data_IF_936893225327
#
_entry.id   IF_936893225327
#
_cell.length_a   1.000
_cell.length_b   1.000
_cell.length_c   1.000
_cell.angle_alpha   90.00
_cell.angle_beta   90.00
_cell.angle_gamma   90.00
#
_symmetry.space_group_name_H-M   'P 1'
#
loop_
_entity.id
_entity.type
_entity.pdbx_description
1 polymer ?
#
# COMPACT_ATOMS: atom_id res chain seq x y z
N UNK A 1 2.83 -13.76 18.94
CA UNK A 1 1.88 -12.92 20.32
C UNK A 1 1.43 -11.70 19.84
N UNK A 2 0.09 -11.70 20.19
CA UNK A 2 -0.34 -10.03 20.38
C UNK A 2 -0.31 -10.25 21.60
N UNK A 3 -0.70 -9.41 22.53
CA UNK A 3 -0.90 -8.97 24.02
C UNK A 3 -1.01 -7.72 24.82
N UNK A 4 -1.87 -6.67 23.58
CA UNK A 4 -2.16 -5.08 24.19
C UNK A 4 -2.85 -5.48 25.53
N UNK A 5 -1.74 -4.87 26.20
CA UNK A 5 -2.41 -4.43 27.47
C UNK A 5 -3.70 -3.50 27.38
N UNK A 6 -4.69 -3.28 28.44
CA UNK A 6 -5.69 -2.20 28.70
C UNK A 6 -5.01 -0.77 28.50
N UNK A 7 -3.97 -0.27 28.61
CA UNK A 7 -3.47 1.04 28.59
C UNK A 7 -3.00 1.18 27.67
N UNK A 8 -2.35 0.02 26.64
CA UNK A 8 -1.99 0.84 25.31
C UNK A 8 -2.99 0.64 24.11
N UNK A 9 -4.03 0.09 25.08
CA UNK A 9 -5.39 0.30 23.62
C UNK A 9 -6.14 1.50 24.57
N UNK A 10 -6.35 2.27 25.48
CA UNK A 10 -6.39 2.97 26.09
C UNK A 10 -6.07 4.39 25.49
N UNK A 11 -4.54 4.35 25.60
CA UNK A 11 -3.60 5.42 24.27
C UNK A 11 -3.89 5.90 22.80
N UNK A 12 -4.88 4.42 22.35
CA UNK A 12 -4.66 4.41 20.87
C UNK A 12 -6.15 4.83 20.95
N UNK A 13 -7.26 4.14 22.03
CA UNK A 13 -8.54 5.00 21.52
C UNK A 13 -8.74 6.20 22.10
N UNK A 14 -8.07 6.77 22.72
CA UNK A 14 -8.07 8.35 23.13
C UNK A 14 -7.74 9.07 21.64
N UNK A 15 -6.87 8.59 21.22
CA UNK A 15 -6.60 8.99 19.82
C UNK A 15 -7.25 9.08 18.96
N UNK A 16 -7.79 8.36 18.95
CA UNK A 16 -9.34 8.08 17.57
C UNK A 16 -9.99 8.89 17.53
N UNK A 17 -10.90 8.74 19.25
CA UNK A 17 -11.66 9.57 20.10
C UNK A 17 -11.19 11.13 19.27
N UNK A 18 -10.60 11.59 19.46
CA UNK A 18 -10.00 13.30 19.19
C UNK A 18 -9.78 13.11 17.69
N UNK A 19 -9.52 12.47 17.20
CA UNK A 19 -9.55 12.76 15.65
C UNK A 19 -10.82 12.73 14.61
N UNK A 20 -12.31 12.01 15.19
CA UNK A 20 -13.12 11.59 15.39
C UNK A 20 -14.56 12.69 15.66
N UNK A 21 -13.90 12.57 17.06
CA UNK A 21 -14.97 13.78 17.45
C UNK A 21 -15.90 13.29 18.59
N UNK A 22 -16.76 12.06 17.83
CA UNK A 22 -17.83 10.94 18.48
C UNK A 22 -17.55 9.87 17.85
N UNK A 23 -18.07 8.57 18.53
CA UNK A 23 -18.28 7.16 17.80
C UNK A 23 -18.88 6.49 18.84
N UNK A 24 -19.78 5.48 18.23
CA UNK A 24 -20.06 4.53 19.17
C UNK A 24 -19.05 3.48 19.71
N UNK A 25 -19.49 2.39 20.45
CA UNK A 25 -18.58 1.57 20.94
C UNK A 25 -18.12 0.27 20.39
N UNK A 26 -18.68 0.08 18.86
CA UNK A 26 -18.93 -0.64 18.20
C UNK A 26 -17.63 -0.31 17.13
N UNK A 27 -17.58 1.44 16.42
CA UNK A 27 -17.24 1.79 15.73
C UNK A 27 -15.79 2.35 16.44
N UNK A 28 -15.71 2.43 17.73
CA UNK A 28 -14.53 2.44 18.52
C UNK A 28 -13.60 1.07 18.09
N UNK A 29 -14.29 -0.13 18.61
CA UNK A 29 -14.16 -1.72 18.44
C UNK A 29 -13.45 -1.84 16.72
N UNK A 30 -13.95 -1.50 15.91
CA UNK A 30 -13.74 -1.27 14.36
C UNK A 30 -12.43 -1.00 14.14
N UNK A 31 -12.27 0.37 15.03
CA UNK A 31 -11.15 1.62 14.59
C UNK A 31 -9.80 1.07 15.20
N UNK A 32 -10.07 0.22 16.53
CA UNK A 32 -9.33 -0.29 16.95
C UNK A 32 -8.66 -1.37 16.32
N UNK A 33 -9.25 -2.19 15.91
CA UNK A 33 -8.81 -3.59 15.32
C UNK A 33 -8.24 -3.15 14.17
N UNK A 34 -8.80 -2.12 13.06
CA UNK A 34 -7.77 -1.86 12.17
C UNK A 34 -6.59 -1.26 12.62
N UNK A 35 -6.68 -0.10 13.76
CA UNK A 35 -5.26 1.02 13.94
C UNK A 35 -4.39 -0.37 14.72
N UNK A 36 -4.50 -1.23 15.76
CA UNK A 36 -3.81 -1.77 16.61
C UNK A 36 -3.27 -3.69 16.02
N UNK A 37 -4.25 -3.12 15.15
CA UNK A 37 -3.82 -5.14 14.36
C UNK A 37 -3.26 -6.09 15.18
N UNK A 38 -4.41 -6.58 16.28
CA UNK A 38 -4.20 -7.41 16.78
C UNK A 38 -3.91 -8.77 16.53
N UNK A 39 -3.03 -9.60 16.84
CA UNK A 39 -2.53 -11.22 16.34
C UNK A 39 -2.63 -12.10 17.36
N UNK A 40 -2.58 -13.56 16.97
CA UNK A 40 -2.40 -14.06 18.19
C UNK A 40 -3.55 -14.12 19.03
N UNK A 41 -3.38 -14.17 21.04
CA UNK A 41 -4.02 -14.64 21.30
C UNK A 41 -4.99 -13.30 21.29
N UNK A 42 -4.74 -12.70 20.98
CA UNK A 42 -5.94 -11.22 20.85
C UNK A 42 -6.86 -11.77 20.29
N UNK A 43 -6.77 -12.81 19.01
CA UNK A 43 -8.19 -13.42 18.31
C UNK A 43 -8.37 -14.17 18.23
N UNK A 44 -8.21 -14.71 19.87
CA UNK A 44 -8.69 -16.08 20.30
C UNK A 44 -10.18 -15.82 20.53
N UNK A 45 -10.81 -16.41 20.40
CA UNK A 45 -12.45 -16.58 20.72
C UNK A 45 -12.94 -17.05 22.29
N UNK A 46 -13.49 -16.07 23.23
CA UNK A 46 -13.91 -16.41 24.52
C UNK A 46 -14.53 -17.79 24.04
N UNK A 47 -14.51 -18.63 25.19
CA UNK A 47 -15.42 -19.76 25.08
C UNK A 47 -16.85 -19.24 25.83
N UNK A 48 -18.12 -19.64 25.48
CA UNK A 48 -19.24 -18.57 25.79
C UNK A 48 -19.59 -17.72 25.05
N UNK A 49 -18.48 -16.93 24.33
CA UNK A 49 -18.84 -15.32 23.36
C UNK A 49 -18.47 -15.34 22.37
N UNK A 50 -18.93 -14.09 21.29
CA UNK A 50 -19.31 -14.40 20.05
C UNK A 50 -17.80 -12.84 19.97
N UNK A 51 -16.94 -12.66 20.68
CA UNK A 51 -15.87 -11.64 20.69
C UNK A 51 -14.66 -12.52 21.31
N UNK A 52 -13.69 -11.56 20.63
CA UNK A 52 -11.98 -12.32 20.38
C UNK A 52 -11.58 -11.57 22.10
N UNK A 53 -10.94 -11.91 22.45
CA UNK A 53 -9.80 -11.13 23.18
C UNK A 53 -9.81 -10.29 23.65
N UNK A 54 -9.16 -9.58 21.92
CA UNK A 54 -9.15 -8.23 22.26
C UNK A 54 -10.46 -6.99 22.36
N UNK A 55 -11.44 -8.13 21.72
CA UNK A 55 -12.92 -6.98 21.90
C UNK A 55 -13.54 -7.06 22.88
N UNK A 56 -12.89 -8.23 23.78
CA UNK A 56 -13.18 -8.21 25.37
C UNK A 56 -12.54 -7.27 26.13
N UNK A 57 -11.27 -6.81 25.87
CA UNK A 57 -10.32 -6.04 26.54
C UNK A 57 -10.74 -4.56 26.34
N UNK A 58 -11.10 -4.50 25.00
CA UNK A 58 -11.88 -2.39 24.44
C UNK A 58 -13.33 -2.72 25.44
N UNK A 59 -14.31 -3.61 25.55
CA UNK A 59 -15.22 -3.84 25.83
C UNK A 59 -15.07 -3.24 27.85
N UNK A 60 -13.83 -3.83 28.28
CA UNK A 60 -14.09 -4.15 29.85
C UNK A 60 -13.44 -2.69 29.77
N UNK A 61 -12.14 -2.10 28.98
CA UNK A 61 -11.93 -0.68 29.12
C UNK A 61 -13.16 0.48 29.50
N UNK A 62 -13.98 0.26 28.35
CA UNK A 62 -15.02 1.12 28.28
C UNK A 62 -16.39 0.61 29.58
N UNK A 63 -16.25 -0.24 30.25
CA UNK A 63 -17.17 -0.78 31.01
C UNK A 63 -16.83 -0.42 32.36
N UNK A 64 -15.38 -0.38 32.93
CA UNK A 64 -14.63 -0.47 33.73
C UNK A 64 -14.23 1.56 33.65
N UNK A 65 -14.74 2.04 32.58
CA UNK A 65 -14.46 3.69 32.31
C UNK A 65 -14.05 4.38 33.90
N UNK A 66 -14.74 4.12 34.98
CA UNK A 66 -15.00 4.82 36.14
C UNK A 66 -13.61 4.82 36.87
N UNK A 67 -12.49 3.36 36.56
CA UNK A 67 -11.51 2.93 37.04
C UNK A 67 -10.23 3.10 36.62
N UNK A 68 -10.68 3.85 35.14
CA UNK A 68 -9.24 4.29 34.12
C UNK A 68 -9.14 5.40 33.66
N UNK A 69 -8.50 5.86 32.85
CA UNK A 69 -8.30 7.29 32.27
C UNK A 69 -9.24 7.52 31.49
N UNK A 70 -10.12 6.88 30.86
CA UNK A 70 -10.73 7.56 29.62
C UNK A 70 -11.43 8.81 29.98
N UNK A 71 -12.72 8.89 31.03
CA UNK A 71 -13.43 9.88 31.49
C UNK A 71 -12.68 11.00 31.29
N UNK A 72 -11.33 11.04 31.15
CA UNK A 72 -10.31 12.33 31.88
C UNK A 72 -10.59 12.74 30.04
N UNK A 73 -10.53 12.44 29.23
CA UNK A 73 -10.73 12.70 27.67
C UNK A 73 -12.32 12.66 26.79
N UNK A 74 -12.71 11.56 26.97
CA UNK A 74 -14.14 11.56 26.42
C UNK A 74 -15.59 11.96 27.72
N UNK A 75 -16.21 12.16 27.00
CA UNK A 75 -17.73 12.03 27.80
C UNK A 75 -18.32 10.78 26.81
N UNK A 76 -19.24 10.29 28.21
CA UNK A 76 -19.22 8.55 27.45
C UNK A 76 -21.61 8.63 27.64
N UNK A 77 -21.83 8.46 27.18
CA UNK A 77 -23.52 8.40 27.18
C UNK A 77 -23.94 7.48 26.54
N UNK A 78 -25.00 6.71 27.14
CA UNK A 78 -26.00 5.15 27.21
C UNK A 78 -26.94 4.99 26.63
N UNK A 79 -27.51 5.24 25.27
CA UNK A 79 -28.67 4.99 25.04
C UNK A 79 -28.86 3.31 24.70
N UNK A 80 -29.78 2.72 26.01
CA UNK A 80 -30.16 1.44 25.97
C UNK A 80 -28.63 0.63 25.57
N UNK A 81 -29.35 -0.69 24.58
CA UNK A 81 -27.83 -1.31 24.56
C UNK A 81 -26.65 -0.31 23.13
N UNK A 82 -26.68 0.93 23.11
CA UNK A 82 -25.55 1.38 22.37
C UNK A 82 -25.02 2.37 23.77
N UNK A 83 -23.56 2.36 23.44
CA UNK A 83 -22.92 3.28 24.02
C UNK A 83 -22.25 4.66 22.98
N UNK A 84 -22.01 5.52 23.28
CA UNK A 84 -21.30 7.13 22.45
C UNK A 84 -20.40 7.43 23.59
N UNK A 85 -19.20 7.73 22.47
CA UNK A 85 -17.93 8.34 23.30
C UNK A 85 -18.09 9.70 22.53
N UNK A 86 -18.00 10.59 23.05
CA UNK A 86 -17.40 11.99 22.64
C UNK A 86 -15.98 12.45 23.20
N UNK A 87 -15.28 13.15 22.47
CA UNK A 87 -14.13 13.36 22.65
C UNK A 87 -14.51 15.18 23.86
N UNK A 88 -13.74 15.51 24.84
CA UNK A 88 -13.68 16.16 25.52
C UNK A 88 -13.18 17.63 25.23
N UNK A 89 -12.05 17.88 24.29
CA UNK A 89 -11.50 18.75 23.54
C UNK A 89 -12.18 19.19 22.44
N UNK A 90 -13.28 17.99 21.59
CA UNK A 90 -14.14 18.84 20.76
C UNK A 90 -15.40 19.10 21.09
N UNK A 91 -15.72 18.60 22.82
CA UNK A 91 -17.92 18.72 23.28
C UNK A 91 -17.66 19.98 23.79
N UNK A 92 -16.57 20.74 23.86
CA UNK A 92 -16.99 22.39 24.52
C UNK A 92 -18.03 23.30 23.45
N UNK A 93 -19.22 23.52 23.94
CA UNK A 93 -20.62 24.80 23.78
C UNK A 93 -21.33 24.29 22.44
N UNK A 94 -22.31 23.69 22.46
CA UNK A 94 -23.39 24.33 22.47
C UNK A 94 -24.09 24.92 20.75
N UNK A 95 -24.70 23.68 20.10
CA UNK A 95 -25.31 23.64 19.08
C UNK A 95 -25.05 23.60 17.62
N UNK A 96 -25.64 22.42 17.09
CA UNK A 96 -25.80 23.03 15.57
C UNK A 96 -25.92 21.46 14.75
N UNK A 97 -26.18 21.73 13.62
CA UNK A 97 -26.27 20.48 12.28
C UNK A 97 -24.85 20.84 11.39
N UNK A 98 -24.14 22.14 11.94
CA UNK A 98 -22.52 22.09 11.34
C UNK A 98 -21.62 21.54 11.95
N UNK A 99 -21.94 20.82 12.87
CA UNK A 99 -20.94 20.24 14.31
C UNK A 99 -21.18 18.57 13.82
N UNK A 100 -22.33 18.44 13.16
CA UNK A 100 -22.53 16.99 13.00
C UNK A 100 -22.16 16.63 11.48
N UNK A 101 -22.16 17.63 10.80
CA UNK A 101 -21.61 17.92 9.02
C UNK A 101 -19.99 17.89 9.57
N UNK A 102 -19.57 18.40 10.03
CA UNK A 102 -18.04 18.35 10.35
C UNK A 102 -17.67 17.28 10.86
N UNK A 103 -18.21 16.36 12.20
CA UNK A 103 -17.52 15.24 12.31
C UNK A 103 -17.75 13.55 11.44
N UNK A 104 -18.88 13.68 10.59
CA UNK A 104 -18.90 13.01 9.41
C UNK A 104 -18.39 13.28 8.99
N UNK A 105 -17.69 14.77 8.09
CA UNK A 105 -16.43 15.17 6.72
C UNK A 105 -15.29 14.84 7.60
N UNK A 106 -14.96 14.51 8.68
CA UNK A 106 -14.06 14.15 9.40
C UNK A 106 -13.83 12.14 9.40
N UNK A 107 -15.03 11.73 9.83
CA UNK A 107 -15.29 10.24 9.34
C UNK A 107 -14.89 9.83 8.13
N UNK A 108 -15.17 10.64 7.33
CA UNK A 108 -15.07 10.20 6.06
C UNK A 108 -13.91 10.59 5.20
N UNK A 109 -13.28 11.40 5.93
CA UNK A 109 -11.18 11.71 5.58
C UNK A 109 -11.13 10.65 6.15
N UNK A 110 -11.09 10.16 7.27
CA UNK A 110 -10.44 9.20 8.24
C UNK A 110 -10.70 7.96 7.24
N UNK A 111 -11.75 7.08 7.05
CA UNK A 111 -12.15 6.39 6.04
C UNK A 111 -11.78 6.20 4.67
N UNK A 112 -10.99 7.55 4.04
CA UNK A 112 -10.50 7.64 2.79
C UNK A 112 -8.99 7.04 3.01
N UNK A 113 -8.39 7.61 3.84
CA UNK A 113 -7.25 7.93 4.37
C UNK A 113 -6.55 6.44 5.12
N UNK A 114 -7.55 5.55 5.01
CA UNK A 114 -7.25 4.54 6.09
C UNK A 114 -5.74 3.27 5.49
N UNK A 115 -5.03 3.54 6.27
CA UNK A 115 -3.64 2.27 5.93
C UNK A 115 -3.97 1.20 5.91
N UNK A 116 -4.25 0.73 4.90
CA UNK A 116 -3.95 -1.25 4.36
C UNK A 116 -2.80 -1.55 5.61
N UNK A 117 -2.17 -1.83 6.52
CA UNK A 117 -1.09 -2.69 6.76
C UNK A 117 -0.66 -3.93 5.70
N UNK A 118 0.11 -3.35 5.44
CA UNK A 118 0.88 -4.24 3.59
C UNK A 118 1.94 -4.46 4.87
N UNK A 119 2.31 -5.85 4.26
CA UNK A 119 3.72 -6.07 5.32
C UNK A 119 4.40 -5.90 4.52
N UNK A 120 5.46 -4.65 4.23
CA UNK A 120 5.88 -4.21 3.18
C UNK A 120 7.23 -4.46 2.84
N UNK A 121 7.59 -5.26 3.84
CA UNK A 121 9.56 -5.87 3.90
C UNK A 121 8.64 -7.40 3.15
N UNK A 122 8.03 -8.29 3.29
CA UNK A 122 8.06 -9.43 2.85
C UNK A 122 7.68 -9.21 1.40
N UNK A 123 6.93 -7.98 1.38
CA UNK A 123 6.24 -7.55 -0.09
C UNK A 123 7.17 -6.77 -0.94
N UNK A 124 7.89 -6.06 -0.21
CA UNK A 124 9.09 -5.75 -0.78
C UNK A 124 10.23 -6.74 -1.53
N UNK A 125 10.70 -8.00 -0.81
CA UNK A 125 11.27 -8.83 -0.64
C UNK A 125 11.20 -9.78 -1.93
N UNK A 126 9.97 -9.98 -2.00
CA UNK A 126 8.84 -10.72 -3.08
C UNK A 126 8.91 -10.08 -4.19
N UNK A 127 8.82 -8.72 -3.95
CA UNK A 127 8.47 -7.68 -5.60
C UNK A 127 9.93 -7.77 -6.19
N UNK A 128 10.74 -7.87 -5.34
CA UNK A 128 12.71 -7.20 -5.95
C UNK A 128 12.88 -8.92 -6.29
N UNK A 129 12.02 -10.01 -5.81
CA UNK A 129 12.31 -11.70 -6.57
C UNK A 129 11.77 -11.55 -7.94
N UNK A 130 10.50 -11.11 -8.26
CA UNK A 130 9.72 -11.36 -9.09
C UNK A 130 10.32 -10.47 -10.05
N UNK A 131 11.11 -9.14 -9.60
CA UNK A 131 10.99 -8.36 -10.85
C UNK A 131 12.70 -9.40 -11.16
N UNK A 132 13.61 -9.25 -10.59
CA UNK A 132 14.83 -10.34 -11.35
C UNK A 132 14.69 -11.46 -12.48
N UNK A 133 14.01 -11.95 -11.30
CA UNK A 133 13.14 -13.59 -12.39
C UNK A 133 12.72 -12.93 -13.53
N UNK A 134 12.05 -11.92 -13.86
CA UNK A 134 11.06 -11.12 -15.08
C UNK A 134 12.48 -10.49 -16.08
N UNK A 135 13.06 -9.58 -15.54
CA UNK A 135 14.46 -9.07 -16.02
C UNK A 135 15.24 -10.26 -16.81
N UNK A 136 15.49 -11.61 -15.90
CA UNK A 136 16.23 -12.28 -16.58
C UNK A 136 15.49 -13.22 -17.82
N UNK A 137 14.21 -13.37 -17.30
CA UNK A 137 13.77 -14.03 -18.67
C UNK A 137 13.33 -13.32 -20.00
N UNK A 138 13.63 -11.71 -19.88
CA UNK A 138 13.15 -10.82 -20.89
C UNK A 138 14.36 -10.84 -21.61
N UNK A 139 15.60 -10.82 -20.68
CA UNK A 139 17.22 -10.96 -21.26
C UNK A 139 17.73 -12.04 -22.33
N UNK A 140 16.96 -13.11 -21.83
CA UNK A 140 17.58 -14.61 -22.78
C UNK A 140 16.13 -14.51 -23.66
N UNK A 141 14.98 -13.91 -23.69
CA UNK A 141 13.84 -13.72 -24.98
C UNK A 141 14.90 -12.79 -25.83
N UNK A 142 15.45 -11.65 -25.23
CA UNK A 142 15.80 -10.64 -25.99
C UNK A 142 17.26 -11.51 -26.81
N UNK A 143 18.04 -12.00 -26.15
CA UNK A 143 19.03 -12.88 -26.36
C UNK A 143 18.76 -14.15 -27.78
N UNK A 144 17.45 -14.49 -27.49
CA UNK A 144 17.06 -15.86 -28.61
C UNK A 144 16.61 -14.82 -29.66
N UNK A 145 15.75 -13.59 -29.54
CA UNK A 145 15.23 -12.70 -30.64
C UNK A 145 16.64 -12.57 -31.58
N UNK A 146 17.69 -12.14 -31.27
CA UNK A 146 18.48 -11.54 -31.91
C UNK A 146 19.86 -12.28 -32.30
N UNK A 147 20.78 -11.86 -33.68
CA UNK A 147 22.03 -12.88 -34.02
C UNK A 147 22.60 -12.96 -33.16
N UNK A 148 23.54 -14.22 -32.78
CA UNK A 148 24.43 -14.37 -31.70
C UNK A 148 25.51 -12.83 -31.75
N UNK A 149 25.80 -12.25 -32.83
CA UNK A 149 26.88 -11.38 -32.93
C UNK A 149 25.75 -10.04 -32.03
N UNK A 150 24.89 -9.65 -31.94
CA UNK A 150 23.87 -8.92 -31.17
C UNK A 150 23.55 -9.66 -29.92
N UNK A 151 22.94 -10.46 -29.65
CA UNK A 151 23.12 -10.97 -28.47
C UNK A 151 23.94 -11.12 -27.35
N UNK A 152 25.43 -11.12 -27.87
CA UNK A 152 26.23 -11.30 -27.11
C UNK A 152 26.51 -9.72 -26.53
N UNK A 153 25.61 -8.51 -27.37
CA UNK A 153 26.40 -7.26 -27.04
C UNK A 153 25.41 -6.81 -25.98
N UNK A 154 23.80 -7.64 -25.55
CA UNK A 154 22.87 -7.09 -24.56
C UNK A 154 23.83 -6.68 -23.43
N UNK A 155 23.31 -6.04 -22.99
CA UNK A 155 23.55 -5.83 -21.21
C UNK A 155 22.23 -5.73 -20.25
N UNK A 156 22.85 -6.19 -18.96
CA UNK A 156 21.91 -6.10 -18.17
C UNK A 156 22.07 -4.96 -16.87
N UNK A 157 21.42 -3.87 -17.31
CA UNK A 157 22.15 -2.52 -17.18
C UNK A 157 21.98 -2.83 -15.29
N UNK A 158 20.72 -2.57 -15.11
CA UNK A 158 20.08 -3.27 -13.54
C UNK A 158 21.22 -3.56 -12.37
N UNK A 159 21.64 -4.76 -13.08
CA UNK A 159 22.69 -5.63 -12.54
C UNK A 159 23.91 -4.28 -12.44
N UNK A 160 24.53 -4.54 -13.27
CA UNK A 160 25.63 -3.87 -13.88
C UNK A 160 26.12 -2.65 -13.47
N UNK A 161 25.17 -1.55 -13.00
CA UNK A 161 24.89 -0.39 -13.26
C UNK A 161 23.95 0.22 -11.53
N UNK A 162 23.09 -0.51 -11.28
CA UNK A 162 21.99 -0.23 -10.57
C UNK A 162 20.72 0.44 -11.08
N UNK A 163 19.64 0.94 -9.75
CA UNK A 163 18.59 1.42 -10.56
C UNK A 163 18.82 3.32 -10.84
N UNK A 164 19.96 3.50 -11.63
CA UNK A 164 20.10 5.17 -11.47
C UNK A 164 20.32 5.01 -13.23
N UNK A 165 20.19 4.27 -13.76
CA UNK A 165 20.32 4.79 -15.34
C UNK A 165 19.38 4.59 -15.69
N UNK A 166 17.86 4.03 -15.75
CA UNK A 166 16.38 4.42 -15.64
C UNK A 166 16.11 3.35 -17.16
N UNK A 167 16.37 2.69 -17.21
CA UNK A 167 16.02 0.92 -17.67
C UNK A 167 16.91 -0.19 -16.92
N UNK A 168 16.31 -1.08 -17.39
CA UNK A 168 16.58 -2.51 -16.87
C UNK A 168 17.79 -3.12 -18.18
N UNK A 169 17.46 -3.01 -19.15
CA UNK A 169 18.30 -3.77 -20.68
C UNK A 169 18.77 -3.00 -21.90
N UNK A 170 19.79 -2.89 -21.96
CA UNK A 170 20.05 -2.36 -23.11
C UNK A 170 20.01 -3.78 -24.50
N UNK A 171 19.46 -3.79 -25.06
CA UNK A 171 19.01 -4.42 -25.93
C UNK A 171 19.28 -3.79 -27.39
N UNK A 172 19.29 -4.48 -28.62
CA UNK A 172 19.36 -4.05 -30.22
C UNK A 172 18.20 -4.23 -30.71
N UNK A 173 17.84 -3.64 -32.42
CA UNK A 173 16.72 -4.57 -33.25
C UNK A 173 17.31 -5.08 -34.16
N UNK A 174 16.90 -5.30 -35.31
CA UNK A 174 17.45 -6.22 -36.05
C UNK A 174 18.53 -5.85 -37.13
N UNK A 175 18.43 -4.14 -37.07
CA UNK A 175 19.29 -3.64 -37.71
C UNK A 175 20.50 -3.23 -37.04
N UNK A 176 20.57 -3.53 -35.53
CA UNK A 176 21.70 -3.28 -34.64
C UNK A 176 21.45 -2.07 -34.07
N UNK A 177 20.18 -0.82 -34.35
CA UNK A 177 19.90 0.36 -33.37
C UNK A 177 19.66 -0.47 -31.84
N UNK A 178 20.52 0.83 -31.33
CA UNK A 178 20.11 -0.05 -29.50
C UNK A 178 18.70 0.65 -29.09
N UNK A 179 18.35 0.00 -28.41
CA UNK A 179 16.79 -0.47 -27.74
C UNK A 179 16.67 -0.56 -26.46
N UNK A 180 16.44 0.87 -25.36
CA UNK A 180 16.54 0.47 -23.84
C UNK A 180 15.45 0.20 -23.45
N UNK A 181 15.59 -0.83 -22.68
CA UNK A 181 14.00 -1.73 -22.45
C UNK A 181 13.80 -1.41 -20.81
N UNK A 182 12.62 -1.56 -20.42
CA UNK A 182 12.33 -1.17 -19.16
C UNK A 182 11.43 -2.19 -18.74
N UNK A 183 11.20 -3.62 -17.70
CA UNK A 183 10.71 -4.38 -17.51
C UNK A 183 9.78 -4.15 -16.57
N UNK A 184 8.67 -4.37 -16.64
CA UNK A 184 7.38 -4.68 -16.06
C UNK A 184 6.86 -5.83 -15.49
N UNK A 185 7.07 -6.77 -14.32
CA UNK A 185 6.73 -7.83 -14.35
C UNK A 185 5.67 -8.39 -13.49
N UNK A 186 4.71 -9.55 -13.90
CA UNK A 186 3.49 -9.11 -13.20
C UNK A 186 3.08 -10.31 -13.12
N UNK A 187 2.72 -11.42 -11.92
CA UNK A 187 1.66 -12.77 -12.10
C UNK A 187 0.53 -12.52 -13.01
N UNK A 188 -0.11 -11.38 -12.40
CA UNK A 188 -1.47 -11.17 -12.89
C UNK A 188 -1.65 -10.95 -14.59
N UNK A 189 -2.74 -10.38 -14.86
CA UNK A 189 -3.07 -10.34 -16.38
C UNK A 189 -2.25 -8.91 -16.51
N UNK A 190 -2.13 -9.04 -18.14
CA UNK A 190 -1.70 -7.81 -18.51
C UNK A 190 -2.11 -6.37 -18.42
N UNK A 191 -3.29 -6.40 -18.32
CA UNK A 191 -4.03 -4.88 -17.47
C UNK A 191 -3.46 -4.49 -16.02
N UNK A 192 -3.15 -5.51 -15.23
CA UNK A 192 -2.65 -5.11 -13.94
C UNK A 192 -1.63 -3.75 -13.86
N UNK A 193 -2.23 -2.97 -12.67
CA UNK A 193 -1.36 -1.25 -13.06
C UNK A 193 0.08 -2.24 -12.44
N UNK A 194 1.47 -1.01 -12.91
CA UNK A 194 2.14 -1.18 -12.52
C UNK A 194 2.60 0.36 -12.40
N UNK A 195 4.41 0.47 -11.85
CA UNK A 195 4.84 1.82 -10.92
C UNK A 195 6.00 1.91 -11.90
N UNK A 196 6.33 3.43 -11.99
CA UNK A 196 7.47 3.63 -12.59
C UNK A 196 7.96 4.76 -11.62
N UNK A 197 9.48 4.25 -11.60
CA UNK A 197 10.26 5.45 -10.85
C UNK A 197 10.28 6.70 -11.56
N UNK A 198 10.70 8.33 -11.07
CA UNK A 198 10.73 9.45 -11.62
C UNK A 198 11.90 9.22 -12.95
N UNK A 199 13.07 8.28 -12.32
CA UNK A 199 14.15 8.32 -13.27
C UNK A 199 13.82 7.56 -14.77
N UNK A 200 12.78 6.47 -14.30
CA UNK A 200 11.95 5.52 -15.67
C UNK A 200 11.56 6.18 -15.67
N UNK A 201 10.29 6.98 -15.64
CA UNK A 201 9.65 7.96 -16.60
C UNK A 201 10.24 8.98 -17.68
N UNK A 202 11.32 9.60 -16.60
CA UNK A 202 12.26 10.68 -17.28
C UNK A 202 12.75 10.00 -18.86
N UNK A 203 13.45 8.84 -18.13
CA UNK A 203 13.97 8.23 -19.49
C UNK A 203 13.38 7.87 -20.41
N UNK A 204 12.09 7.53 -20.26
CA UNK A 204 10.99 6.79 -21.45
C UNK A 204 11.01 8.07 -22.25
N UNK A 205 10.47 8.96 -21.31
CA UNK A 205 10.34 10.39 -22.02
C UNK A 205 11.24 11.09 -22.74
N UNK A 206 12.38 11.30 -22.30
CA UNK A 206 13.60 11.88 -23.50
C UNK A 206 14.04 10.58 -24.39
N UNK A 207 13.83 9.47 -24.35
CA UNK A 207 14.58 8.52 -25.25
C UNK A 207 12.91 7.63 -26.02
N UNK A 208 12.62 8.67 -25.92
CA UNK A 208 10.94 7.39 -26.49
C UNK A 208 11.14 6.82 -27.78
N UNK A 209 11.82 7.25 -28.76
CA UNK A 209 12.25 6.51 -29.72
C UNK A 209 12.94 5.38 -29.97
N UNK A 210 13.83 5.10 -28.72
CA UNK A 210 14.50 3.86 -28.55
C UNK A 210 14.16 2.72 -27.43
N UNK A 211 13.72 3.72 -26.57
CA UNK A 211 12.54 3.08 -25.46
C UNK A 211 11.48 2.18 -25.45
N UNK A 212 11.70 1.36 -24.81
CA UNK A 212 10.48 0.76 -24.82
C UNK A 212 9.90 0.14 -23.23
N UNK A 213 8.58 -0.13 -22.48
CA UNK A 213 8.43 -1.00 -21.66
C UNK A 213 8.27 -2.23 -22.09
N UNK A 214 8.74 -3.33 -21.80
CA UNK A 214 8.44 -4.64 -21.82
C UNK A 214 7.56 -5.50 -20.73
N UNK A 215 6.36 -5.45 -20.88
CA UNK A 215 5.29 -5.76 -20.03
C UNK A 215 5.20 -7.56 -19.57
N UNK A 216 6.02 -7.90 -18.87
CA UNK A 216 5.68 -9.75 -18.51
C UNK A 216 4.82 -10.03 -17.55
N UNK A 217 3.73 -10.45 -18.43
CA UNK A 217 2.34 -10.76 -17.61
C UNK A 217 1.99 -12.04 -17.74
N UNK A 218 1.23 -12.71 -16.68
CA UNK A 218 0.98 -13.68 -16.34
C UNK A 218 1.99 -14.96 -15.76
N UNK A 219 3.02 -14.16 -15.14
CA UNK A 219 4.58 -14.57 -15.04
C UNK A 219 4.42 -15.62 -13.88
N UNK A 220 4.86 -17.01 -14.15
CA UNK A 220 4.64 -17.87 -13.09
C UNK A 220 6.47 -18.27 -13.08
N UNK A 221 6.76 -17.92 -11.28
CA UNK A 221 7.91 -18.19 -11.07
C UNK A 221 8.26 -19.36 -11.14
N UNK A 222 7.85 -20.40 -11.01
CA UNK A 222 8.17 -21.81 -10.82
C UNK A 222 8.35 -22.28 -11.85
N UNK A 223 8.04 -22.37 -13.02
CA UNK A 223 8.00 -22.65 -14.66
C UNK A 223 8.66 -21.43 -15.27
N UNK A 224 9.28 -20.62 -14.71
CA UNK A 224 9.74 -19.85 -15.69
C UNK A 224 9.02 -19.08 -16.87
N UNK A 225 7.95 -18.91 -16.72
CA UNK A 225 6.92 -19.26 -17.84
C UNK A 225 5.78 -17.59 -18.16
N UNK A 226 5.80 -17.03 -19.20
CA UNK A 226 4.80 -15.88 -18.93
C UNK A 226 4.57 -15.29 -20.29
N UNK A 227 4.02 -14.16 -20.48
CA UNK A 227 3.60 -13.28 -21.76
C UNK A 227 4.06 -12.18 -22.19
N UNK A 228 4.39 -11.73 -22.97
CA UNK A 228 5.60 -10.37 -23.61
C UNK A 228 4.50 -9.73 -23.91
N UNK A 229 4.15 -8.74 -23.94
CA UNK A 229 4.01 -7.19 -24.39
C UNK A 229 4.56 -5.96 -24.25
N UNK A 230 4.76 -5.52 -25.80
CA UNK A 230 5.70 -4.27 -25.67
C UNK A 230 5.07 -3.24 -26.02
N UNK A 231 5.39 -2.11 -24.96
CA UNK A 231 4.49 -0.78 -25.27
C UNK A 231 5.64 0.40 -25.28
N UNK A 232 5.47 1.11 -26.50
CA UNK A 232 6.87 1.76 -27.24
C UNK A 232 7.19 3.46 -26.29
N UNK A 233 7.67 3.73 -26.63
CA UNK A 233 8.06 5.31 -25.93
C UNK A 233 7.28 6.26 -26.66
N UNK A 234 6.31 6.32 -27.77
CA UNK A 234 5.82 6.70 -28.11
C UNK A 234 4.50 6.45 -27.83
N UNK A 235 3.91 4.94 -27.51
CA UNK A 235 2.24 4.25 -27.42
C UNK A 235 2.72 4.72 -25.27
N UNK A 236 3.76 4.86 -24.96
CA UNK A 236 3.70 5.71 -23.50
C UNK A 236 3.67 7.00 -23.21
N UNK A 237 3.87 7.82 -24.10
CA UNK A 237 3.34 9.19 -24.03
C UNK A 237 2.37 9.60 -24.61
N UNK A 238 1.70 8.77 -25.28
CA UNK A 238 0.33 9.10 -26.32
C UNK A 238 -1.20 8.55 -25.71
N UNK A 239 -0.75 6.99 -25.07
CA UNK A 239 -1.82 6.05 -24.49
C UNK A 239 -1.91 5.94 -23.09
N UNK A 240 -1.08 5.61 -22.68
CA UNK A 240 -1.38 5.56 -20.81
C UNK A 240 -1.56 6.54 -20.40
N UNK A 241 -2.06 6.47 -19.04
CA UNK A 241 -2.44 7.63 -17.90
C UNK A 241 -1.84 7.69 -17.19
N UNK A 242 -0.82 8.28 -16.73
CA UNK A 242 -0.24 8.31 -15.35
C UNK A 242 -1.07 8.57 -14.32
N UNK A 243 -0.66 8.55 -12.89
CA UNK A 243 -1.59 8.65 -11.58
C UNK A 243 -0.32 8.71 -10.99
N UNK A 244 0.08 10.46 -10.29
CA UNK A 244 1.24 10.42 -9.10
C UNK A 244 0.65 9.63 -7.72
N UNK A 245 1.97 9.10 -7.44
CA UNK A 245 1.43 8.55 -6.04
C UNK A 245 2.58 8.35 -5.02
N UNK A 246 3.59 8.84 -5.27
CA UNK A 246 4.57 9.28 -4.62
C UNK A 246 5.47 10.59 -4.87
N UNK A 247 5.72 11.57 -4.23
CA UNK A 247 6.37 12.69 -4.24
C UNK A 247 8.03 12.79 -3.84
N UNK A 248 9.25 13.01 -4.28
CA UNK A 248 10.01 13.01 -3.58
C UNK A 248 10.60 14.86 -2.84
N UNK A 249 10.19 14.76 -1.83
CA UNK A 249 10.53 16.04 -1.04
C UNK A 249 11.88 16.58 -0.62
N UNK A 250 12.24 17.61 -1.48
CA UNK A 250 13.52 18.22 -1.09
C UNK A 250 13.46 19.87 -0.57
N UNK A 251 14.13 20.31 0.37
CA UNK A 251 14.31 21.73 0.67
C UNK A 251 15.03 22.48 -0.40
N UNK A 252 14.64 23.30 -0.67
CA UNK A 252 15.06 24.39 -1.80
C UNK A 252 16.07 25.65 -1.15
#
# INVERSE_FOLDING_TARGET
>A
MSNYSEKEILVVAIKILEETGEMTTTELKEALMDEMNPGGNDLAINLNRNDTNFEQKVRNMISHRDHNELLKYCEYERFGRNGILRSKSLAQDGRGEKEKQEIETRKEKKRNFRARKVDFDEINARNKDLGLKGELYVLQHEKERLSVELGEKIIHVSVEQGDGAGYDILSYDLSGKPRYIEVKTTTGPKDTPFYLSENEKAFLEEYAEEAEIVRLYNFNCETLTGEIYRISGEDFLKKLTLQPISYKVTLK
#
